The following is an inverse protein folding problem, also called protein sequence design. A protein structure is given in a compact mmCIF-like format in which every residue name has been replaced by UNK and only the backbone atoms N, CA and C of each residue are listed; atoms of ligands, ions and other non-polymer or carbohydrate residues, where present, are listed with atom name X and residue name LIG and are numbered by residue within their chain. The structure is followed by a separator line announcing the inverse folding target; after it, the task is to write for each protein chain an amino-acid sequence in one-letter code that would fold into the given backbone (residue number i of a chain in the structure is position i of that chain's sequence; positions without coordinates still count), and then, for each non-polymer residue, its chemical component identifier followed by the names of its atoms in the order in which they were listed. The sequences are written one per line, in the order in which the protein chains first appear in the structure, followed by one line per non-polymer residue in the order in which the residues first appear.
data_IF_075355767292
#
_entry.id   IF_075355767292
#
_cell.length_a   1.000
_cell.length_b   1.000
_cell.length_c   1.000
_cell.angle_alpha   90.00
_cell.angle_beta   90.00
_cell.angle_gamma   90.00
#
_symmetry.space_group_name_H-M   'P 1'
#
loop_
_entity.id
_entity.type
_entity.pdbx_description
1 polymer ?
#
# COMPACT_ATOMS: atom_id res chain seq x y z
N UNK A 1 16.62 -20.69 4.88
CA UNK A 1 15.87 -21.34 5.31
C UNK A 1 15.46 -20.65 6.67
N UNK A 2 14.49 -20.09 7.18
CA UNK A 2 13.37 -19.65 6.29
C UNK A 2 12.80 -18.23 7.05
N UNK A 3 12.14 -17.55 5.80
CA UNK A 3 11.62 -16.47 6.45
C UNK A 3 10.30 -16.55 5.54
N UNK A 4 9.77 -17.25 6.66
CA UNK A 4 7.95 -16.72 6.21
C UNK A 4 7.76 -15.59 6.92
N UNK A 5 7.28 -14.45 5.84
CA UNK A 5 6.88 -13.33 6.02
C UNK A 5 5.67 -13.33 6.80
N UNK A 6 5.26 -13.76 8.05
CA UNK A 6 3.93 -14.34 8.64
C UNK A 6 3.31 -12.88 8.54
N UNK A 7 2.22 -12.68 7.02
CA UNK A 7 0.78 -12.07 6.93
C UNK A 7 -0.02 -12.54 8.00
N UNK A 8 -0.54 -11.63 9.21
CA UNK A 8 -1.81 -12.33 9.75
C UNK A 8 -2.92 -11.22 9.57
N UNK A 9 -3.92 -12.57 9.26
CA UNK A 9 -5.13 -11.38 8.86
C UNK A 9 -5.93 -11.38 9.83
N UNK A 10 -6.73 -10.03 10.35
CA UNK A 10 -7.93 -10.17 11.15
C UNK A 10 -9.44 -10.42 10.04
N UNK A 11 -10.17 -11.03 10.31
CA UNK A 11 -11.81 -11.19 9.88
C UNK A 11 -12.30 -10.12 9.37
N UNK A 12 -12.13 -10.53 7.69
CA UNK A 12 -13.19 -9.32 7.19
C UNK A 12 -14.47 -9.36 7.79
N UNK A 13 -14.83 -7.88 7.64
CA UNK A 13 -16.56 -7.46 8.26
C UNK A 13 -16.74 -6.59 6.97
N UNK A 14 -18.13 -7.42 7.25
CA UNK A 14 -18.69 -6.83 5.56
C UNK A 14 -18.90 -5.19 4.58
N UNK A 15 -18.37 -4.40 5.82
CA UNK A 15 -18.61 -2.53 5.33
C UNK A 15 -16.63 -2.30 4.92
N UNK A 16 -16.44 -3.00 3.57
CA UNK A 16 -15.52 -3.89 3.13
C UNK A 16 -14.23 -2.88 2.30
N UNK A 17 -14.08 -1.91 2.64
CA UNK A 17 -13.31 -0.49 2.21
C UNK A 17 -11.85 -0.26 2.29
N UNK A 18 -11.52 -1.23 3.77
CA UNK A 18 -9.92 -1.35 4.27
C UNK A 18 -9.59 -2.96 3.93
N UNK A 19 -7.92 -2.93 4.02
CA UNK A 19 -7.59 -3.92 4.06
C UNK A 19 -6.71 -4.31 5.19
N UNK A 20 -6.94 -4.68 6.62
CA UNK A 20 -6.14 -5.35 7.50
C UNK A 20 -5.34 -6.29 7.37
N UNK A 21 -3.34 -5.80 8.11
CA UNK A 21 -3.07 -6.48 7.98
C UNK A 21 -1.58 -6.10 9.05
N UNK A 22 -1.28 -7.77 9.80
CA UNK A 22 0.04 -7.22 10.16
C UNK A 22 1.43 -7.82 9.53
N UNK A 23 2.46 -6.47 9.80
CA UNK A 23 3.36 -6.25 8.83
C UNK A 23 4.68 -6.38 9.49
N UNK A 24 6.10 -6.93 9.27
CA UNK A 24 7.02 -6.78 10.03
C UNK A 24 7.81 -5.61 9.38
N UNK A 25 8.00 -5.03 11.06
CA UNK A 25 8.82 -3.37 11.03
C UNK A 25 9.64 -2.98 10.26
N UNK A 26 10.57 -4.48 9.86
CA UNK A 26 11.59 -4.10 8.98
C UNK A 26 11.03 -3.79 7.77
N UNK A 27 10.36 -4.86 7.27
CA UNK A 27 9.52 -5.09 5.78
C UNK A 27 9.03 -3.73 5.66
N UNK A 28 8.60 -2.66 6.31
CA UNK A 28 7.39 -1.87 6.60
C UNK A 28 8.52 -0.81 6.06
N UNK A 29 9.74 -0.47 6.85
CA UNK A 29 10.42 0.52 6.60
C UNK A 29 11.04 0.70 5.15
N UNK A 30 11.26 -0.94 4.84
CA UNK A 30 11.69 -1.30 3.32
C UNK A 30 11.08 -0.37 2.23
N UNK A 31 9.64 -0.21 2.68
CA UNK A 31 8.36 0.08 1.63
C UNK A 31 8.28 1.36 1.63
N UNK A 32 8.47 2.09 3.06
CA UNK A 32 8.56 3.31 3.34
C UNK A 32 9.86 4.10 2.49
N UNK A 33 10.99 3.33 2.18
CA UNK A 33 12.27 3.92 1.15
C UNK A 33 11.77 3.92 -0.37
N UNK A 34 11.57 2.83 -0.41
CA UNK A 34 10.46 2.81 -2.20
C UNK A 34 10.14 3.56 -2.07
N UNK A 35 8.82 4.37 -1.42
CA UNK A 35 7.49 5.48 -1.54
C UNK A 35 8.67 6.65 -1.91
N UNK A 36 9.48 6.90 -0.90
CA UNK A 36 10.48 7.87 -0.82
C UNK A 36 11.13 8.24 -2.14
N UNK A 37 11.54 7.04 -2.65
CA UNK A 37 12.27 7.11 -3.68
C UNK A 37 11.59 7.11 -4.91
N UNK A 38 10.59 7.25 -4.61
CA UNK A 38 9.18 7.17 -5.97
C UNK A 38 9.00 8.75 -5.51
N UNK A 39 8.33 9.29 -4.89
CA UNK A 39 8.45 10.56 -4.94
C UNK A 39 9.41 11.30 -4.83
N UNK A 40 10.48 11.25 -5.36
CA UNK A 40 11.47 11.88 -5.88
C UNK A 40 11.42 12.35 -7.11
N UNK A 41 11.11 11.21 -7.94
CA UNK A 41 10.77 11.62 -9.05
C UNK A 41 9.73 12.42 -9.98
N UNK A 42 10.30 12.85 -11.01
CA UNK A 42 9.52 14.37 -11.35
C UNK A 42 8.56 14.18 -12.26
N UNK A 43 8.17 12.72 -12.56
CA UNK A 43 7.08 11.99 -13.24
C UNK A 43 5.97 11.41 -12.85
N UNK A 44 5.73 11.81 -11.72
CA UNK A 44 4.18 11.61 -11.25
C UNK A 44 2.96 12.59 -11.34
N UNK A 45 1.84 11.64 -11.81
CA UNK A 45 0.62 12.21 -12.09
C UNK A 45 0.45 12.80 -10.74
N UNK A 46 -0.67 13.96 -10.57
CA UNK A 46 -1.10 14.23 -9.21
C UNK A 46 -1.58 13.72 -8.11
N UNK A 47 -2.47 12.64 -8.71
CA UNK A 47 -3.09 11.29 -8.34
C UNK A 47 -2.27 10.28 -7.45
N UNK A 48 -1.34 9.87 -8.19
CA UNK A 48 -0.26 9.26 -8.05
C UNK A 48 0.55 10.08 -6.83
N UNK A 49 0.77 10.78 -6.76
CA UNK A 49 2.15 12.25 -5.91
C UNK A 49 1.38 11.85 -4.47
N UNK A 50 -0.42 12.56 -5.03
CA UNK A 50 -1.12 12.03 -3.52
C UNK A 50 -1.41 11.06 -2.96
N UNK A 51 -1.22 9.71 -3.38
CA UNK A 51 -1.59 8.76 -3.01
C UNK A 51 -0.15 7.73 -2.13
N UNK A 52 0.88 8.35 -2.94
CA UNK A 52 2.40 7.80 -2.48
C UNK A 52 2.43 8.68 -1.44
N UNK A 53 2.29 9.86 -0.72
CA UNK A 53 2.49 10.62 0.16
C UNK A 53 1.59 10.50 1.31
N UNK A 54 0.01 9.93 1.04
CA UNK A 54 -0.66 9.33 2.17
C UNK A 54 -0.04 7.83 2.67
N UNK A 55 0.29 7.16 1.83
CA UNK A 55 0.69 6.09 2.00
C UNK A 55 2.02 5.91 3.05
N UNK A 56 3.09 6.71 2.74
CA UNK A 56 3.85 6.89 3.35
C UNK A 56 4.11 7.68 4.38
N UNK A 57 3.10 8.40 4.99
CA UNK A 57 2.59 8.65 6.18
C UNK A 57 1.91 7.76 6.80
N UNK A 58 1.03 6.99 6.22
CA UNK A 58 0.28 5.91 7.30
C UNK A 58 1.51 4.68 7.61
N UNK A 59 2.09 4.38 6.91
CA UNK A 59 3.23 3.47 6.92
C UNK A 59 4.08 4.04 8.20
N UNK A 60 4.37 5.13 8.06
CA UNK A 60 5.54 6.22 9.02
C UNK A 60 4.49 6.04 10.18
N UNK A 61 3.59 6.63 10.35
CA UNK A 61 3.09 6.50 11.71
C UNK A 61 2.57 5.21 12.68
N UNK A 62 2.38 3.94 11.83
CA UNK A 62 1.58 3.26 12.15
C UNK A 62 2.97 2.17 12.51
N UNK A 63 4.80 2.58 11.76
CA UNK A 63 5.59 2.08 12.57
C UNK A 63 6.28 2.79 13.72
N UNK A 64 5.83 4.08 13.81
CA UNK A 64 6.16 4.70 15.01
C UNK A 64 4.95 4.55 16.40
N UNK A 65 3.83 4.17 15.75
CA UNK A 65 2.85 3.79 16.93
C UNK A 65 3.49 2.64 18.23
N UNK A 66 3.90 2.07 17.81
CA UNK A 66 4.40 0.85 18.60
C UNK A 66 5.78 0.50 18.44
N UNK A 67 6.85 -0.02 19.80
CA UNK A 67 8.11 -0.67 19.45
C UNK A 67 7.76 -1.90 19.01
N UNK A 68 6.78 -3.00 18.57
CA UNK A 68 6.75 -4.22 18.52
C UNK A 68 7.42 -4.75 16.86
N UNK A 69 7.61 -5.37 16.96
CA UNK A 69 8.43 -6.04 15.91
C UNK A 69 7.40 -6.35 14.44
N UNK A 70 6.05 -6.46 14.83
CA UNK A 70 5.17 -6.39 13.74
C UNK A 70 4.13 -5.43 14.35
N UNK A 71 3.83 -5.00 13.15
CA UNK A 71 3.04 -3.58 12.97
C UNK A 71 1.57 -3.87 12.27
N UNK A 72 0.38 -3.19 12.84
CA UNK A 72 -0.78 -3.65 12.03
C UNK A 72 -1.45 -2.16 11.82
N UNK A 73 -1.47 -2.39 10.04
CA UNK A 73 -2.01 -1.57 9.31
C UNK A 73 -3.35 -1.62 8.58
N UNK A 74 -3.74 -0.85 8.58
CA UNK A 74 -4.97 -0.50 7.73
C UNK A 74 -4.98 0.11 6.75
N UNK A 75 -5.25 0.03 5.32
CA UNK A 75 -5.43 0.45 3.60
C UNK A 75 -6.40 0.75 3.36
N UNK A 76 -6.88 1.78 3.10
CA UNK A 76 -8.19 1.95 2.36
C UNK A 76 -7.79 1.13 0.75
N UNK A 77 -8.50 0.58 -0.37
CA UNK A 77 -9.02 -0.30 -1.01
C UNK A 77 -8.15 0.54 -2.15
N UNK A 78 -9.07 1.80 -2.36
CA UNK A 78 -8.14 2.85 -3.48
C UNK A 78 -6.74 2.95 -3.72
N UNK A 79 -6.09 2.70 -2.43
CA UNK A 79 -4.45 2.61 -2.34
C UNK A 79 -3.79 1.15 -3.27
N UNK A 80 -4.49 -0.21 -3.72
CA UNK A 80 -4.58 -0.89 -4.07
C UNK A 80 -3.69 -0.85 -4.95
N UNK A 81 -3.95 -0.13 -6.23
CA UNK A 81 -3.38 -0.01 -7.85
C UNK A 81 -2.49 0.70 -7.66
N UNK A 82 -2.16 1.89 -6.82
CA UNK A 82 -0.77 2.71 -6.38
C UNK A 82 0.63 1.37 -6.04
N UNK A 83 0.19 0.75 -4.94
CA UNK A 83 0.33 -0.39 -4.59
C UNK A 83 1.16 -1.09 -5.45
N UNK A 84 0.08 -1.28 -6.19
CA UNK A 84 0.44 -2.49 -7.83
C UNK A 84 1.87 -1.87 -8.40
N UNK A 85 1.15 -0.24 -8.77
CA UNK A 85 2.33 0.34 -9.61
C UNK A 85 3.77 0.69 -9.07
N UNK A 86 3.20 1.07 -8.22
CA UNK A 86 4.91 0.51 -7.14
C UNK A 86 5.80 -0.14 -7.58
N UNK A 87 5.19 -1.59 -7.20
CA UNK A 87 5.80 -2.76 -7.01
C UNK A 87 6.37 -3.00 -8.60
N UNK A 88 5.41 -2.53 -9.79
CA UNK A 88 5.92 -2.62 -11.06
C UNK A 88 7.06 -1.88 -11.39
N UNK A 89 7.17 -0.98 -10.72
CA UNK A 89 8.14 0.22 -10.63
C UNK A 89 9.29 -0.33 -10.09
N UNK A 90 9.43 -0.98 -8.83
CA UNK A 90 10.77 -1.57 -8.63
C UNK A 90 11.00 -3.26 -8.91
N UNK A 91 9.98 -3.82 -10.08
CA UNK A 91 10.08 -5.35 -10.32
C UNK A 91 11.19 -5.42 -10.30
N UNK A 92 12.86 -5.07 -10.80
CA UNK A 92 14.36 -5.46 -10.83
C UNK A 92 14.65 -4.92 -9.62
N UNK A 93 14.70 -4.62 -8.80
CA UNK A 93 15.30 -3.83 -7.64
C UNK A 93 14.74 -5.38 -5.89
N UNK A 94 15.91 -6.13 -5.60
CA UNK A 94 15.88 -7.00 -4.93
C UNK A 94 15.56 -6.21 -3.54
N UNK A 95 16.28 -5.54 -3.00
CA UNK A 95 16.05 -4.59 -1.54
C UNK A 95 14.59 -3.93 -1.53
N UNK A 96 13.56 -3.98 -2.26
CA UNK A 96 12.45 -3.76 -2.10
C UNK A 96 11.49 -5.26 -2.15
N UNK A 97 12.36 -6.74 -2.26
CA UNK A 97 11.45 -7.69 -2.16
C UNK A 97 10.44 -7.23 -1.18
N UNK A 98 10.31 -6.72 -0.05
CA UNK A 98 9.10 -6.69 0.64
C UNK A 98 7.70 -5.81 0.36
N UNK A 99 7.43 -5.18 -0.94
CA UNK A 99 6.79 -4.26 -1.04
C UNK A 99 6.16 -5.16 -2.37
N UNK A 100 7.30 -6.07 -3.17
CA UNK A 100 6.77 -7.02 -3.83
C UNK A 100 5.76 -8.35 -3.28
N UNK A 101 6.05 -8.64 -1.81
CA UNK A 101 5.14 -9.93 -0.89
C UNK A 101 4.17 -9.08 -0.59
N UNK A 102 4.34 -7.69 -0.38
CA UNK A 102 2.92 -6.89 0.39
C UNK A 102 2.04 -6.84 -1.29
N UNK A 103 2.39 -6.69 -1.96
CA UNK A 103 1.40 -6.29 -3.25
C UNK A 103 0.84 -7.47 -3.89
N UNK A 104 1.93 -8.84 -3.83
CA UNK A 104 1.19 -10.11 -4.27
C UNK A 104 0.02 -10.44 -3.19
N UNK A 105 -0.05 -10.34 -1.76
CA UNK A 105 -0.87 -10.85 -0.62
C UNK A 105 -1.79 -9.97 -1.14
N UNK A 106 -1.64 -8.58 -1.12
CA UNK A 106 -3.06 -7.35 -1.22
C UNK A 106 -3.58 -7.89 -2.88
N UNK A 107 -3.25 -8.50 -4.01
CA UNK A 107 -3.47 -8.70 -5.42
C UNK A 107 -4.47 -9.81 -4.81
N UNK A 108 -3.95 -10.91 -3.69
CA UNK A 108 -4.90 -12.05 -3.94
C UNK A 108 -6.39 -11.67 -3.28
N UNK A 109 -6.14 -10.48 -2.79
CA UNK A 109 -7.24 -10.05 -1.83
C UNK A 109 -8.38 -9.23 -2.90
N UNK A 110 -7.64 -8.37 -3.80
CA UNK A 110 -8.43 -7.25 -4.74
C UNK A 110 -8.99 -8.02 -5.62
N UNK A 111 -9.14 -9.16 -6.29
CA UNK A 111 -10.07 -10.85 -6.81
C UNK A 111 -11.47 -10.32 -6.79
N UNK A 112 -11.63 -10.14 -5.23
CA UNK A 112 -13.11 -9.84 -4.96
C UNK A 112 -14.08 -8.69 -5.21
N UNK A 113 -12.88 -7.47 -4.96
CA UNK A 113 -13.40 -5.59 -5.20
C UNK A 113 -12.76 -5.28 -6.54
N UNK A 114 -12.68 -5.95 -7.87
CA UNK A 114 -12.10 -5.71 -9.06
C UNK A 114 -13.38 -4.71 -9.30
N UNK A 115 -14.51 -4.79 -9.39
CA UNK A 115 -15.08 -3.63 -10.15
C UNK A 115 -15.37 -2.20 -9.22
N UNK A 116 -15.02 -2.63 -7.49
CA UNK A 116 -14.71 -1.03 -6.82
C UNK A 116 -13.52 -0.15 -7.49
N UNK A 117 -12.39 -0.96 -7.63
CA UNK A 117 -11.19 -0.52 -7.92
C UNK A 117 -11.37 -0.26 -9.16
N UNK A 118 -11.29 -0.74 -10.11
CA UNK A 118 -11.74 -0.47 -11.57
C UNK A 118 -12.09 1.05 -11.83
N UNK A 119 -13.64 1.15 -11.25
CA UNK A 119 -14.63 2.26 -10.95
C UNK A 119 -13.88 3.40 -10.51
N UNK A 120 -13.14 3.53 -9.08
CA UNK A 120 -12.59 4.47 -8.32
C UNK A 120 -10.86 4.89 -10.17
N UNK A 121 -10.74 3.88 -10.31
CA UNK A 121 -9.44 4.17 -11.36
C UNK A 121 -10.19 4.78 -12.39
N UNK A 122 -10.95 4.94 -12.95
CA UNK A 122 -11.62 5.35 -14.29
C UNK A 122 -12.34 6.90 -13.90
N UNK A 123 -11.99 7.26 -12.27
CA UNK A 123 -12.76 8.47 -11.72
C UNK A 123 -11.35 9.57 -12.99
N UNK A 124 -11.97 11.31 -12.33
CA UNK A 124 -11.23 11.99 -13.53
C UNK A 124 -10.07 12.00 -12.14
N UNK A 125 -8.89 12.45 -12.22
CA UNK A 125 -7.85 13.22 -11.15
C UNK A 125 -8.19 13.61 -10.11
N UNK A 126 -8.83 14.96 -10.63
CA UNK A 126 -9.15 15.71 -9.56
C UNK A 126 -10.07 15.42 -8.50
N UNK A 127 -10.76 14.17 -8.94
CA UNK A 127 -12.22 13.87 -8.17
C UNK A 127 -10.91 12.27 -7.27
N UNK A 128 -9.98 11.68 -8.02
CA UNK A 128 -9.20 10.72 -7.00
C UNK A 128 -8.42 11.50 -5.86
N UNK A 129 -7.69 12.84 -6.53
CA UNK A 129 -7.04 13.80 -5.36
C UNK A 129 -7.27 13.73 -3.70
N UNK A 130 -9.06 14.45 -4.53
CA UNK A 130 -10.04 14.87 -3.19
C UNK A 130 -10.35 13.40 -2.40
N UNK A 131 -10.44 12.33 -2.66
CA UNK A 131 -10.95 11.16 -2.16
C UNK A 131 -9.56 10.74 -1.47
N UNK A 132 -8.46 10.23 -2.41
CA UNK A 132 -7.31 10.42 -1.40
C UNK A 132 -6.98 11.20 -0.24
N UNK A 133 -7.42 12.63 -0.30
CA UNK A 133 -7.13 13.42 0.71
C UNK A 133 -7.98 13.37 1.67
N UNK A 134 -8.95 13.08 1.50
CA UNK A 134 -10.28 12.72 2.35
C UNK A 134 -10.35 11.61 3.64
N UNK A 135 -9.38 10.92 2.92
CA UNK A 135 -9.54 9.45 3.60
C UNK A 135 -8.10 9.07 4.85
#
# INVERSE_FOLDING_TARGET
MTVVTDFYQFKYSRNNFYVELLINRTALFYIEKALEERLSDLHLSKDSECAYMRLKELFHDSRMESDLPYVEIRINKCYLKYMQNLCYYFHNRSEYEPLKILSDYIQYFSISDIDGISSFSGLNEDIKVRVLSNL
#
